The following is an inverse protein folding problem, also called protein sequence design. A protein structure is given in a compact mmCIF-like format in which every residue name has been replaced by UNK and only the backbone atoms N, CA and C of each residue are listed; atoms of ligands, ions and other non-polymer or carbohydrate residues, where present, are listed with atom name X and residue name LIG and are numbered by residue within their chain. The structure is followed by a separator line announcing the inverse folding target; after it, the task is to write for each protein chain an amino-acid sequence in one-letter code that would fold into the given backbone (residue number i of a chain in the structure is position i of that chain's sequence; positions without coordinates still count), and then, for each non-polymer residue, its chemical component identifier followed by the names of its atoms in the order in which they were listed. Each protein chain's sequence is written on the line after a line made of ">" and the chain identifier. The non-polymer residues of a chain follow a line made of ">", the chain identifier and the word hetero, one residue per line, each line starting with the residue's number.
data_IF_302797125654
#
_entry.id   IF_302797125654
#
_cell.length_a   1.000
_cell.length_b   1.000
_cell.length_c   1.000
_cell.angle_alpha   90.00
_cell.angle_beta   90.00
_cell.angle_gamma   90.00
#
_symmetry.space_group_name_H-M   'P 1'
#
loop_
_entity.id
_entity.type
_entity.pdbx_description
1 polymer ?
#
# COMPACT_ATOMS: atom_id res chain seq x y z
N UNK A 1 22.92 -24.10 -10.96
CA UNK A 1 22.43 -22.84 -9.98
C UNK A 1 23.04 -21.58 -10.39
N UNK A 2 22.42 -20.82 -11.18
CA UNK A 2 23.30 -19.27 -11.59
C UNK A 2 23.16 -18.65 -10.97
N UNK A 3 23.90 -17.77 -10.23
CA UNK A 3 24.33 -16.70 -9.22
C UNK A 3 23.22 -15.58 -9.68
N UNK A 4 22.33 -15.54 -8.48
CA UNK A 4 21.61 -14.36 -8.42
C UNK A 4 21.89 -12.74 -8.86
N UNK A 5 22.75 -12.75 -7.99
CA UNK A 5 23.75 -11.61 -7.82
C UNK A 5 24.46 -10.83 -9.74
N UNK A 6 24.40 -11.83 -10.40
CA UNK A 6 24.79 -12.11 -11.56
C UNK A 6 23.70 -11.97 -13.27
N UNK A 7 22.79 -12.45 -12.33
CA UNK A 7 21.13 -12.22 -12.97
C UNK A 7 20.62 -10.78 -13.38
N UNK A 8 20.78 -10.15 -11.78
CA UNK A 8 20.27 -9.16 -12.00
C UNK A 8 21.51 -8.05 -12.37
N UNK A 9 22.97 -8.10 -12.21
CA UNK A 9 23.96 -7.44 -12.83
C UNK A 9 23.66 -7.34 -14.60
N UNK A 10 23.41 -9.05 -14.93
CA UNK A 10 22.55 -8.74 -16.34
C UNK A 10 21.66 -7.78 -16.79
N UNK A 11 20.60 -7.83 -15.72
CA UNK A 11 19.62 -7.28 -16.37
C UNK A 11 19.24 -5.65 -15.99
N UNK A 12 20.66 -5.23 -15.42
CA UNK A 12 20.83 -3.70 -15.66
C UNK A 12 20.62 -2.63 -16.58
N UNK A 13 18.81 -2.15 -16.25
CA UNK A 13 18.31 -1.44 -16.88
C UNK A 13 18.93 -0.12 -17.46
N UNK A 14 19.65 0.19 -16.29
CA UNK A 14 20.14 1.79 -16.20
C UNK A 14 21.48 2.11 -16.87
N UNK A 15 21.77 0.70 -17.57
CA UNK A 15 23.15 0.40 -18.66
C UNK A 15 22.52 0.45 -20.16
N UNK A 16 20.85 0.07 -19.90
CA UNK A 16 20.49 -0.04 -21.49
C UNK A 16 19.16 1.30 -21.61
N UNK A 17 19.37 2.22 -20.72
CA UNK A 17 18.72 3.20 -21.06
C UNK A 17 19.78 3.93 -21.63
N UNK A 18 19.93 4.78 -22.64
CA UNK A 18 20.92 5.64 -23.23
C UNK A 18 20.66 6.79 -22.50
N UNK A 19 21.79 6.98 -20.92
CA UNK A 19 21.61 8.07 -20.25
C UNK A 19 22.67 9.02 -20.70
N UNK A 20 23.39 8.60 -21.79
CA UNK A 20 24.40 9.55 -22.48
C UNK A 20 23.86 10.89 -22.62
N UNK A 21 22.28 11.01 -23.26
CA UNK A 21 21.52 11.70 -24.09
C UNK A 21 20.55 12.95 -22.60
N UNK A 22 20.99 12.16 -21.27
CA UNK A 22 20.62 13.01 -20.38
C UNK A 22 21.19 14.49 -19.64
N UNK A 23 21.26 15.78 -20.04
CA UNK A 23 21.58 16.65 -19.91
C UNK A 23 22.21 16.90 -18.65
N UNK A 24 23.41 16.63 -18.59
CA UNK A 24 24.43 16.99 -16.62
C UNK A 24 23.68 17.89 -16.05
N UNK A 25 23.49 19.06 -16.95
CA UNK A 25 22.25 20.43 -16.14
C UNK A 25 21.20 20.38 -15.19
N UNK A 26 20.48 19.29 -16.00
CA UNK A 26 19.07 18.06 -15.43
C UNK A 26 19.51 17.24 -14.13
N UNK A 27 20.90 16.88 -14.29
CA UNK A 27 20.77 15.50 -13.50
C UNK A 27 21.82 16.38 -12.19
N UNK A 28 22.31 17.96 -12.47
CA UNK A 28 22.90 19.06 -11.80
C UNK A 28 21.77 19.66 -10.62
N UNK A 29 20.60 19.63 -11.31
CA UNK A 29 19.23 20.02 -11.05
C UNK A 29 18.78 19.24 -9.77
N UNK A 30 18.57 17.38 -10.46
CA UNK A 30 18.12 16.67 -9.90
C UNK A 30 18.62 16.47 -8.38
N UNK A 31 20.12 17.11 -7.96
CA UNK A 31 21.02 16.65 -6.64
C UNK A 31 20.86 17.71 -6.21
N UNK A 32 20.66 19.22 -6.48
CA UNK A 32 20.67 20.51 -5.87
C UNK A 32 18.92 20.23 -5.33
N UNK A 33 17.85 19.95 -5.81
CA UNK A 33 16.92 19.82 -5.59
C UNK A 33 16.80 18.52 -4.27
N UNK A 34 17.34 17.20 -4.47
CA UNK A 34 17.58 16.48 -3.18
C UNK A 34 17.84 17.22 -1.99
N UNK A 35 18.96 18.28 -2.02
CA UNK A 35 19.60 18.51 -0.87
C UNK A 35 18.59 19.00 -0.10
N UNK A 36 18.07 20.13 -0.85
CA UNK A 36 17.13 21.40 -0.50
C UNK A 36 15.90 21.22 0.18
N UNK A 37 14.96 20.22 0.25
CA UNK A 37 14.00 19.54 0.97
C UNK A 37 14.23 19.89 2.68
N UNK A 38 15.48 19.85 2.92
CA UNK A 38 15.90 19.83 4.41
C UNK A 38 16.30 21.36 4.67
N UNK A 39 15.36 22.60 5.44
CA UNK A 39 15.58 23.33 6.31
C UNK A 39 15.01 24.75 5.06
N UNK A 40 13.60 24.87 4.97
CA UNK A 40 13.04 25.96 5.09
C UNK A 40 12.50 26.35 6.37
N UNK A 41 12.68 27.28 7.47
CA UNK A 41 12.43 27.95 7.95
C UNK A 41 11.47 29.72 7.70
N UNK A 42 10.09 29.49 8.11
CA UNK A 42 9.26 30.25 7.69
C UNK A 42 9.22 31.58 8.08
N UNK A 43 10.39 32.30 8.48
CA UNK A 43 10.53 33.83 8.90
C UNK A 43 12.06 34.19 8.90
N UNK A 44 11.39 34.70 7.42
CA UNK A 44 11.55 36.28 6.37
C UNK A 44 11.69 36.24 5.23
N UNK A 45 10.58 36.81 4.84
CA UNK A 45 10.88 37.26 2.91
C UNK A 45 9.53 38.83 3.07
N UNK A 46 10.47 39.52 2.73
CA UNK A 46 9.47 40.53 2.76
C UNK A 46 8.84 40.84 0.85
N UNK A 47 7.75 41.81 0.24
CA UNK A 47 6.78 41.22 -0.45
C UNK A 47 7.77 42.38 -1.39
N UNK A 48 8.24 41.57 -2.59
CA UNK A 48 8.71 42.48 -4.04
C UNK A 48 7.62 42.14 -4.65
N UNK A 49 7.63 43.67 -4.95
CA UNK A 49 6.35 44.16 -6.24
C UNK A 49 6.46 42.82 -7.68
N UNK A 50 5.06 42.81 -8.36
CA UNK A 50 5.88 42.38 -9.46
C UNK A 50 6.19 43.37 -11.00
N UNK A 51 6.65 42.42 -11.48
CA UNK A 51 6.97 42.93 -13.12
C UNK A 51 6.05 42.92 -14.00
N UNK A 52 5.48 43.63 -14.68
CA UNK A 52 4.27 43.26 -15.66
C UNK A 52 4.51 42.80 -17.35
N UNK A 53 4.11 42.00 -17.30
CA UNK A 53 3.99 41.03 -19.15
C UNK A 53 5.09 41.59 -20.04
N UNK A 54 5.36 40.24 -20.82
CA UNK A 54 5.14 39.71 -21.97
C UNK A 54 5.32 38.31 -22.24
N UNK A 55 4.69 38.06 -23.20
CA UNK A 55 4.07 36.81 -23.81
C UNK A 55 5.55 36.25 -24.44
N UNK A 56 6.25 35.49 -24.17
CA UNK A 56 6.99 34.43 -25.29
C UNK A 56 6.50 32.91 -24.95
N UNK A 57 5.74 32.17 -25.03
CA UNK A 57 6.11 30.71 -25.31
C UNK A 57 6.70 30.23 -26.57
N UNK A 58 7.30 29.79 -25.59
CA UNK A 58 8.71 28.98 -26.77
C UNK A 58 9.46 28.05 -26.71
N UNK A 59 9.22 27.25 -26.78
CA UNK A 59 9.87 25.80 -26.77
C UNK A 59 10.24 24.93 -25.33
N UNK A 60 10.19 26.18 -24.09
CA UNK A 60 10.82 25.73 -22.89
C UNK A 60 9.27 24.86 -21.91
N UNK A 61 7.95 24.85 -22.43
CA UNK A 61 6.99 24.23 -21.87
C UNK A 61 7.06 22.61 -21.80
N UNK A 62 7.99 22.39 -22.81
CA UNK A 62 7.67 21.09 -22.92
C UNK A 62 8.45 20.02 -22.26
N UNK A 63 9.93 20.84 -21.65
CA UNK A 63 10.09 20.36 -20.32
C UNK A 63 10.02 19.95 -19.12
N UNK A 64 9.36 20.95 -18.48
CA UNK A 64 8.26 21.15 -17.61
C UNK A 64 6.80 19.85 -17.57
N UNK A 65 6.64 19.74 -18.73
CA UNK A 65 5.56 18.43 -18.91
C UNK A 65 6.08 17.04 -18.77
N UNK A 66 7.32 16.99 -19.41
CA UNK A 66 8.25 15.60 -19.11
C UNK A 66 8.65 15.39 -17.72
N UNK A 67 8.91 16.07 -17.13
CA UNK A 67 9.54 16.20 -15.85
C UNK A 67 8.64 15.67 -14.40
N UNK A 68 7.30 16.22 -15.13
CA UNK A 68 5.78 16.11 -14.30
C UNK A 68 5.32 14.93 -14.03
N UNK A 69 5.80 13.82 -15.56
CA UNK A 69 5.02 12.75 -15.66
C UNK A 69 6.47 11.43 -15.50
N UNK A 70 7.50 12.08 -15.22
CA UNK A 70 8.60 11.53 -14.86
C UNK A 70 8.74 10.99 -13.07
N UNK A 71 8.85 12.45 -12.67
CA UNK A 71 7.88 12.42 -10.86
C UNK A 71 6.91 11.63 -10.63
N UNK A 72 5.78 11.75 -11.31
CA UNK A 72 4.59 11.11 -11.18
C UNK A 72 4.91 9.31 -11.21
N UNK A 73 5.71 8.71 -12.16
CA UNK A 73 6.16 7.48 -12.50
C UNK A 73 7.07 6.98 -11.62
N UNK A 74 7.96 7.80 -11.09
CA UNK A 74 9.44 7.22 -9.85
C UNK A 74 8.67 7.57 -9.04
N UNK A 75 7.71 8.26 -8.26
CA UNK A 75 6.91 7.92 -7.40
C UNK A 75 6.42 6.77 -6.66
N UNK A 76 5.81 5.92 -8.04
CA UNK A 76 5.80 4.84 -7.47
C UNK A 76 6.24 3.37 -7.34
N UNK A 77 7.68 4.10 -8.35
CA UNK A 77 8.60 3.24 -7.75
C UNK A 77 9.60 3.36 -6.41
N UNK A 78 9.54 4.31 -5.87
CA UNK A 78 9.83 4.69 -4.17
C UNK A 78 8.82 4.05 -3.60
N UNK A 79 7.76 4.50 -3.38
CA UNK A 79 6.37 3.83 -2.89
C UNK A 79 6.51 2.23 -2.86
N UNK A 80 6.84 1.85 -4.21
CA UNK A 80 7.14 0.44 -3.99
C UNK A 80 8.13 -0.54 -3.54
N UNK A 81 9.31 0.61 -3.64
CA UNK A 81 10.17 0.15 -2.58
C UNK A 81 10.54 0.39 -0.77
N UNK A 82 9.59 1.52 -0.51
CA UNK A 82 9.43 1.52 0.91
C UNK A 82 8.38 0.52 1.45
N UNK A 83 7.32 0.21 0.41
CA UNK A 83 6.25 -0.77 0.72
C UNK A 83 6.97 -2.23 0.77
N UNK A 84 8.36 -2.56 0.14
CA UNK A 84 8.86 -3.91 0.44
C UNK A 84 9.78 -3.56 1.45
N UNK A 85 10.12 -2.72 2.16
CA UNK A 85 11.31 -1.94 3.52
C UNK A 85 9.96 -1.78 4.67
N UNK A 86 9.10 -2.50 4.87
CA UNK A 86 8.76 -2.52 6.15
C UNK A 86 8.13 -1.59 7.04
N UNK A 87 8.28 0.17 6.61
CA UNK A 87 7.23 1.09 7.22
C UNK A 87 6.99 2.25 6.34
N UNK A 88 5.87 2.14 5.87
CA UNK A 88 5.53 3.50 4.80
C UNK A 88 4.21 4.21 6.18
N UNK A 89 4.36 3.89 7.02
CA UNK A 89 3.70 4.53 8.26
C UNK A 89 2.03 3.59 8.09
N UNK A 90 2.35 2.02 7.50
CA UNK A 90 0.74 1.53 7.17
C UNK A 90 0.58 0.26 7.52
N UNK A 91 1.16 0.16 8.58
CA UNK A 91 1.84 -1.36 9.70
C UNK A 91 2.37 -1.18 10.60
N UNK A 92 2.63 -2.16 11.58
CA UNK A 92 3.39 -2.69 12.30
C UNK A 92 4.44 -3.37 12.26
N UNK A 93 5.72 -2.60 13.23
CA UNK A 93 6.99 -2.90 13.09
C UNK A 93 7.45 -4.23 14.21
N UNK A 94 7.87 -4.65 14.37
CA UNK A 94 8.23 -5.78 15.35
C UNK A 94 9.71 -5.78 15.72
N UNK A 95 9.76 -5.93 16.72
CA UNK A 95 11.36 -5.83 17.00
C UNK A 95 11.58 -6.60 18.48
N UNK A 96 12.32 -7.73 18.64
CA UNK A 96 12.72 -8.06 19.79
C UNK A 96 13.81 -7.61 20.82
N UNK A 97 14.60 -6.59 19.99
CA UNK A 97 15.88 -5.99 20.02
C UNK A 97 15.59 -4.59 19.87
N UNK A 98 15.04 -3.20 20.76
CA UNK A 98 15.01 -1.94 19.99
C UNK A 98 16.28 -1.28 20.28
N UNK A 99 16.92 -0.89 19.06
CA UNK A 99 18.05 -0.45 18.47
C UNK A 99 18.22 1.37 17.90
N UNK A 100 18.92 2.16 17.77
CA UNK A 100 18.83 2.97 17.30
C UNK A 100 18.78 3.15 15.67
N UNK A 101 19.27 1.86 15.38
CA UNK A 101 19.51 1.14 13.56
C UNK A 101 17.80 0.59 13.65
N UNK A 102 16.79 -0.03 14.27
CA UNK A 102 15.70 -0.32 14.75
C UNK A 102 14.54 0.95 14.26
N UNK A 103 15.10 2.13 15.19
CA UNK A 103 15.16 3.16 14.36
C UNK A 103 14.33 4.11 13.33
N UNK A 104 15.43 3.29 12.61
CA UNK A 104 16.30 3.55 11.43
C UNK A 104 15.64 2.80 10.39
N UNK A 105 14.81 1.81 10.48
CA UNK A 105 14.50 0.37 9.79
C UNK A 105 15.24 -0.58 9.50
N UNK A 106 16.40 -0.54 10.10
CA UNK A 106 17.56 -1.17 9.32
C UNK A 106 17.55 -2.57 10.69
N UNK A 107 17.48 -2.77 11.51
CA UNK A 107 17.57 -4.06 12.74
C UNK A 107 15.78 -4.14 12.98
N UNK A 108 15.08 -4.37 12.05
CA UNK A 108 13.57 -4.98 11.89
C UNK A 108 13.41 -6.67 11.83
N UNK A 109 12.82 -7.42 13.13
CA UNK A 109 12.75 -8.91 13.12
C UNK A 109 11.43 -9.24 12.01
N UNK A 110 10.35 -8.44 12.00
CA UNK A 110 9.62 -8.46 10.73
C UNK A 110 8.72 -7.11 10.91
N UNK A 111 8.59 -6.47 9.83
CA UNK A 111 7.32 -5.62 9.55
C UNK A 111 6.35 -6.11 8.65
N UNK A 112 5.07 -5.35 8.43
CA UNK A 112 4.28 -5.76 7.47
C UNK A 112 3.08 -4.78 7.69
N UNK A 113 2.02 -4.60 6.99
CA UNK A 113 1.10 -3.97 6.78
C UNK A 113 -0.08 -4.70 7.99
N UNK A 114 -0.92 -3.86 8.41
CA UNK A 114 -2.05 -4.18 9.58
C UNK A 114 -2.66 -5.19 8.70
N UNK A 115 -2.91 -6.09 9.59
CA UNK A 115 -3.59 -7.21 9.32
C UNK A 115 -5.00 -7.60 10.18
N UNK A 116 -5.10 -6.88 11.32
CA UNK A 116 -6.01 -6.95 12.11
C UNK A 116 -6.81 -5.47 13.09
N UNK A 117 -5.42 -4.27 13.03
CA UNK A 117 -4.95 -3.30 13.78
C UNK A 117 -4.33 -3.72 15.35
N UNK A 118 -4.81 -4.52 15.91
CA UNK A 118 -4.02 -4.80 16.54
C UNK A 118 -2.47 -5.29 16.59
N UNK A 119 -2.09 -4.22 17.20
CA UNK A 119 -0.13 -4.56 17.08
C UNK A 119 0.49 -5.59 17.88
N UNK A 120 0.15 -5.84 18.81
CA UNK A 120 0.25 -7.58 19.46
C UNK A 120 0.02 -8.06 18.55
N UNK A 121 -1.55 -9.16 17.91
CA UNK A 121 -1.80 -10.30 17.40
C UNK A 121 -1.68 -9.61 16.02
N UNK A 122 -0.85 -8.61 15.07
CA UNK A 122 0.22 -8.56 14.03
C UNK A 122 1.13 -8.61 13.90
N UNK A 123 1.80 -8.34 14.83
CA UNK A 123 3.33 -8.45 15.39
C UNK A 123 3.70 -10.12 15.79
N UNK A 124 2.88 -10.77 16.78
CA UNK A 124 2.73 -12.26 16.86
C UNK A 124 2.79 -12.91 15.50
N UNK A 125 1.85 -12.70 14.70
CA UNK A 125 1.82 -13.34 13.22
C UNK A 125 2.72 -13.00 12.40
N UNK A 126 2.82 -11.83 12.20
CA UNK A 126 4.49 -11.78 11.42
C UNK A 126 5.56 -12.13 11.79
N UNK A 127 5.67 -12.26 13.46
CA UNK A 127 6.86 -12.85 13.24
C UNK A 127 6.92 -14.30 12.96
N UNK A 128 5.94 -15.12 13.69
CA UNK A 128 5.52 -16.45 13.14
C UNK A 128 6.02 -16.95 11.80
N UNK A 129 5.36 -16.06 11.09
CA UNK A 129 5.58 -16.11 9.52
C UNK A 129 7.11 -16.11 9.50
N UNK A 130 7.58 -15.44 9.88
CA UNK A 130 9.22 -15.27 9.61
C UNK A 130 9.98 -16.43 10.63
N UNK A 131 9.28 -17.62 11.00
CA UNK A 131 10.03 -18.19 12.30
C UNK A 131 10.21 -17.89 13.27
N UNK A 132 9.86 -16.81 13.48
CA UNK A 132 10.44 -16.11 15.08
C UNK A 132 9.59 -16.20 15.98
N UNK A 133 10.28 -16.45 17.70
CA UNK A 133 9.14 -16.23 18.44
C UNK A 133 8.34 -15.16 18.63
N UNK A 134 7.45 -15.24 19.58
CA UNK A 134 6.40 -14.05 20.26
C UNK A 134 7.96 -13.18 21.01
N UNK A 135 7.43 -11.50 20.73
CA UNK A 135 8.00 -10.95 21.45
C UNK A 135 7.37 -10.74 23.11
N UNK A 136 8.60 -11.36 24.21
CA UNK A 136 8.21 -11.42 25.80
C UNK A 136 8.17 -9.61 26.21
N UNK A 137 7.51 -9.91 27.34
CA UNK A 137 6.56 -8.74 27.74
C UNK A 137 6.35 -7.49 26.79
N UNK A 138 5.80 -7.58 25.54
CA UNK A 138 6.08 -7.07 24.16
C UNK A 138 4.93 -5.22 24.92
N UNK A 139 5.49 -4.44 24.30
CA UNK A 139 4.62 -2.76 24.39
C UNK A 139 4.36 -2.59 23.03
N UNK A 140 3.67 -1.91 22.89
CA UNK A 140 3.15 -1.05 21.15
C UNK A 140 3.61 0.38 21.80
N UNK A 141 4.02 1.29 21.05
CA UNK A 141 4.50 2.57 20.96
C UNK A 141 4.24 3.10 19.27
N UNK A 142 4.07 4.42 19.57
CA UNK A 142 4.22 5.00 18.26
C UNK A 142 6.06 5.67 18.35
N UNK A 143 6.66 5.68 17.28
CA UNK A 143 8.02 6.55 16.74
C UNK A 143 7.85 6.79 15.26
N UNK A 144 8.08 8.59 15.81
CA UNK A 144 8.01 8.85 14.24
C UNK A 144 6.69 8.45 13.22
N UNK A 145 6.10 8.75 13.37
CA UNK A 145 4.54 8.65 13.10
C UNK A 145 4.44 6.90 12.71
N UNK A 146 5.18 6.15 13.03
CA UNK A 146 5.13 4.17 12.62
C UNK A 146 4.69 3.97 14.04
N UNK A 147 4.18 2.41 14.27
CA UNK A 147 3.75 1.87 15.49
C UNK A 147 4.82 0.89 15.28
N UNK A 148 5.15 0.66 16.25
CA UNK A 148 6.35 -0.46 16.91
C UNK A 148 6.22 -0.98 18.21
N UNK A 149 6.62 -2.91 17.61
CA UNK A 149 6.34 -3.61 19.46
C UNK A 149 7.48 -4.03 19.56
N UNK A 150 8.21 -3.68 20.66
CA UNK A 150 9.23 -3.89 21.51
C UNK A 150 9.01 -4.30 22.67
N UNK A 151 9.89 -5.16 23.05
CA UNK A 151 9.63 -5.40 25.24
C UNK A 151 10.19 -4.39 25.50
N UNK A 152 8.89 -4.37 26.62
CA UNK A 152 8.80 -2.83 27.69
C UNK A 152 9.95 -2.55 28.25
N UNK A 153 10.91 -3.22 28.95
CA UNK A 153 12.28 -2.47 28.95
C UNK A 153 13.32 -1.67 28.21
N UNK A 154 12.67 -1.94 26.57
CA UNK A 154 13.32 -1.17 25.86
C UNK A 154 13.00 -0.27 24.82
N UNK A 155 11.34 -0.15 25.17
CA UNK A 155 11.22 1.48 25.12
C UNK A 155 11.29 2.71 25.25
N UNK A 156 11.84 3.55 24.55
CA UNK A 156 12.25 4.71 24.90
C UNK A 156 11.33 5.58 25.54
N UNK A 157 12.18 6.44 26.47
CA UNK A 157 11.67 7.36 28.03
C UNK A 157 10.41 8.31 26.74
N UNK A 158 9.25 8.55 27.31
CA UNK A 158 8.83 9.73 27.16
C UNK A 158 7.76 9.09 25.61
N UNK A 159 7.99 7.94 25.13
CA UNK A 159 7.04 8.12 23.89
C UNK A 159 5.89 7.80 24.28
N UNK A 160 4.91 7.87 23.65
CA UNK A 160 3.30 7.24 23.43
C UNK A 160 3.16 6.06 23.62
N UNK A 161 3.22 5.57 24.47
CA UNK A 161 2.46 3.69 24.16
C UNK A 161 1.47 3.78 23.67
N UNK A 162 0.95 2.94 23.42
CA UNK A 162 -0.03 2.30 22.67
C UNK A 162 -1.31 1.11 23.64
N UNK A 163 -1.20 1.74 25.03
CA UNK A 163 -1.62 1.39 25.57
C UNK A 163 -3.30 1.27 25.33
N UNK A 164 -3.81 -0.24 24.75
CA UNK A 164 -4.90 -0.21 24.52
C UNK A 164 -5.48 -1.24 23.62
N UNK A 165 -6.41 -1.96 23.50
CA UNK A 165 -6.89 -2.76 22.35
C UNK A 165 -7.24 -1.81 20.95
N UNK A 166 -6.26 -2.34 19.82
CA UNK A 166 -6.11 -1.73 18.18
C UNK A 166 -5.45 -0.59 18.46
N UNK A 167 -4.56 -0.31 17.79
CA UNK A 167 -3.67 0.96 17.18
C UNK A 167 -5.08 1.28 15.89
N UNK A 168 -5.58 0.41 15.53
CA UNK A 168 -6.31 1.37 14.50
C UNK A 168 -8.12 0.47 14.18
N UNK A 169 -8.65 0.41 14.32
CA UNK A 169 -10.40 0.52 13.92
C UNK A 169 -10.01 -0.95 12.92
N UNK A 170 -10.21 -2.13 13.34
CA UNK A 170 -10.27 -3.71 12.55
C UNK A 170 -11.38 -3.39 11.43
N UNK A 171 -12.32 -2.30 11.43
CA UNK A 171 -13.20 -2.15 10.09
C UNK A 171 -12.38 -1.30 9.31
N UNK A 172 -11.63 -0.30 9.84
CA UNK A 172 -10.54 0.51 8.81
C UNK A 172 -9.29 0.04 7.94
N UNK A 173 -8.89 -1.14 8.83
CA UNK A 173 -7.51 -2.16 8.27
C UNK A 173 -8.69 -3.10 7.08
N UNK A 174 -9.36 -3.46 7.46
CA UNK A 174 -10.71 -3.91 6.18
C UNK A 174 -11.03 -3.22 5.16
N UNK A 175 -11.45 -2.02 5.39
CA UNK A 175 -11.62 -1.00 4.56
C UNK A 175 -10.44 -1.22 3.15
N UNK A 176 -9.19 -0.58 4.10
CA UNK A 176 -7.84 -0.57 3.59
C UNK A 176 -7.59 -1.44 2.33
N UNK A 177 -7.55 -2.97 2.82
CA UNK A 177 -7.26 -3.83 2.28
C UNK A 177 -8.52 -4.12 0.92
N UNK A 178 -9.94 -3.99 1.09
CA UNK A 178 -11.12 -4.04 0.51
C UNK A 178 -11.26 -2.88 -0.93
N UNK A 179 -10.37 -1.76 -0.75
CA UNK A 179 -9.95 -0.72 -1.90
C UNK A 179 -9.51 -1.23 -2.79
N UNK A 180 -7.95 -1.89 -2.59
CA UNK A 180 -7.04 -3.04 -2.96
C UNK A 180 -7.69 -4.23 -3.43
N UNK A 181 -8.28 -4.56 -3.40
CA UNK A 181 -8.64 -6.09 -3.90
C UNK A 181 -9.02 -6.54 -5.21
N UNK A 182 -8.73 -7.35 -5.50
CA UNK A 182 -8.65 -7.56 -7.07
C UNK A 182 -9.93 -8.96 -6.95
N UNK A 183 -10.73 -9.60 -6.09
CA UNK A 183 -11.15 -10.54 -6.22
C UNK A 183 -12.42 -10.49 -6.67
N UNK A 184 -12.86 -9.26 -5.49
CA UNK A 184 -14.67 -8.67 -5.22
C UNK A 184 -14.69 -7.00 -4.96
N UNK A 185 -13.40 -6.50 -4.42
CA UNK A 185 -13.83 -4.66 -3.87
C UNK A 185 -13.11 -3.79 -5.08
N UNK A 186 -12.86 -3.32 -4.35
CA UNK A 186 -12.25 -1.29 -4.76
C UNK A 186 -11.61 -1.79 -6.47
N UNK A 187 -10.83 -2.84 -6.70
CA UNK A 187 -9.99 -3.31 -7.66
C UNK A 187 -10.22 -4.19 -8.40
N UNK A 188 -11.10 -5.21 -8.12
CA UNK A 188 -11.93 -6.10 -8.77
C UNK A 188 -12.20 -5.75 -10.53
N UNK A 189 -12.49 -4.76 -11.04
CA UNK A 189 -13.08 -4.53 -12.31
C UNK A 189 -12.92 -3.05 -12.30
N UNK A 190 -12.73 -2.68 -14.27
CA UNK A 190 -12.35 -1.21 -14.34
C UNK A 190 -13.80 -0.71 -14.42
N UNK A 191 -14.45 0.55 -13.23
CA UNK A 191 -15.55 0.58 -12.99
C UNK A 191 -16.01 2.09 -13.56
N UNK A 192 -16.80 2.83 -13.68
CA UNK A 192 -16.88 4.14 -13.75
C UNK A 192 -16.52 4.80 -12.36
N UNK A 193 -16.36 6.08 -12.48
CA UNK A 193 -16.34 7.32 -10.93
C UNK A 193 -17.76 7.05 -10.20
N UNK A 194 -19.15 6.81 -11.20
CA UNK A 194 -19.92 6.04 -10.55
C UNK A 194 -20.29 5.17 -9.05
N UNK A 195 -19.97 4.30 -10.65
CA UNK A 195 -19.91 3.07 -9.54
C UNK A 195 -18.91 2.95 -8.44
N UNK A 196 -17.78 3.18 -8.81
CA UNK A 196 -16.79 3.47 -7.57
C UNK A 196 -17.45 4.32 -6.45
N UNK A 197 -17.89 5.63 -7.13
CA UNK A 197 -18.69 5.42 -5.44
C UNK A 197 -19.68 5.22 -4.99
N UNK A 198 -20.48 4.57 -5.99
CA UNK A 198 -21.76 3.51 -5.38
C UNK A 198 -21.03 2.37 -4.27
N UNK A 199 -19.72 1.60 -4.99
CA UNK A 199 -19.34 0.27 -4.15
C UNK A 199 -19.10 1.19 -2.66
N UNK A 200 -17.98 2.41 -3.02
CA UNK A 200 -17.55 2.62 -1.59
C UNK A 200 -18.71 2.72 -0.61
N UNK A 201 -19.36 3.58 -0.95
CA UNK A 201 -20.78 3.40 -0.04
C UNK A 201 -21.72 2.28 0.29
N UNK A 202 -21.59 1.65 -0.10
CA UNK A 202 -21.97 0.14 0.24
C UNK A 202 -20.78 -0.11 1.15
N UNK A 203 -19.73 -0.20 0.82
CA UNK A 203 -18.87 -0.89 1.60
C UNK A 203 -18.33 -0.15 3.52
N UNK A 204 -18.55 0.87 3.14
CA UNK A 204 -18.67 1.94 4.58
C UNK A 204 -19.84 1.32 5.08
N UNK A 205 -20.89 1.37 4.72
CA UNK A 205 -22.21 0.87 5.44
C UNK A 205 -21.73 -0.62 5.54
N UNK A 206 -21.48 -1.62 5.04
CA UNK A 206 -21.10 -3.07 5.00
C UNK A 206 -20.30 -3.26 6.36
N UNK A 207 -19.01 -2.15 6.67
CA UNK A 207 -17.92 -2.18 7.62
C UNK A 207 -18.84 -1.31 8.89
N UNK A 208 -19.65 -0.88 8.96
CA UNK A 208 -20.71 0.17 9.97
C UNK A 208 -19.77 1.54 10.45
N UNK A 209 -18.89 2.36 9.10
CA UNK A 209 -18.23 3.15 8.94
C UNK A 209 -18.87 4.34 8.64
N UNK A 210 -20.58 4.53 9.34
CA UNK A 210 -21.00 5.53 9.30
C UNK A 210 -20.82 6.93 9.49
N UNK A 211 -19.44 7.55 10.34
CA UNK A 211 -19.16 8.57 10.39
C UNK A 211 -17.79 9.22 9.18
N UNK A 212 -17.70 7.96 8.44
CA UNK A 212 -17.29 8.04 6.99
C UNK A 212 -17.95 8.66 5.80
N UNK A 213 -17.05 9.43 5.11
CA UNK A 213 -17.82 10.51 3.84
C UNK A 213 -16.90 9.47 2.48
N UNK A 214 -17.88 9.87 1.31
CA UNK A 214 -17.66 9.74 0.02
C UNK A 214 -17.22 11.00 -0.51
N UNK A 215 -15.81 11.06 -1.27
CA UNK A 215 -15.38 11.72 -2.06
C UNK A 215 -15.43 12.13 -3.65
N UNK A 216 -15.27 12.50 -4.34
CA UNK A 216 -15.12 12.41 -5.34
C UNK A 216 -13.85 13.65 -6.03
N UNK A 217 -12.97 12.99 -6.46
CA UNK A 217 -12.07 13.80 -7.36
C UNK A 217 -12.24 14.04 -8.90
N UNK A 218 -12.05 15.35 -9.06
CA UNK A 218 -12.46 15.40 -10.71
C UNK A 218 -11.53 14.83 -11.48
N UNK A 219 -12.44 14.32 -12.35
CA UNK A 219 -11.93 13.16 -13.26
C UNK A 219 -10.56 13.86 -14.34
N UNK A 220 -9.72 12.66 -14.20
CA UNK A 220 -8.41 13.23 -15.32
C UNK A 220 -9.36 13.64 -16.75
N UNK A 221 -8.50 14.97 -17.26
CA UNK A 221 -8.64 15.36 -18.63
C UNK A 221 -8.58 13.98 -19.53
N UNK A 222 -9.71 13.85 -20.39
CA UNK A 222 -9.80 12.41 -21.10
C UNK A 222 -8.65 11.77 -21.79
N UNK A 223 -8.48 10.83 -21.67
CA UNK A 223 -7.19 10.19 -22.23
C UNK A 223 -7.21 10.17 -23.50
N UNK A 224 -5.59 11.05 -23.93
CA UNK A 224 -5.49 11.36 -25.16
C UNK A 224 -5.69 10.37 -26.17
N UNK A 225 -5.69 9.11 -26.10
CA UNK A 225 -5.80 7.89 -26.77
C UNK A 225 -7.04 6.86 -26.78
N UNK A 226 -7.92 7.65 -25.52
CA UNK A 226 -9.18 6.82 -25.84
C UNK A 226 -8.88 5.64 -24.84
N UNK A 227 -7.94 5.45 -24.04
CA UNK A 227 -8.28 4.55 -22.99
C UNK A 227 -9.20 4.58 -21.87
N UNK A 228 -9.48 3.34 -21.51
CA UNK A 228 -10.48 3.36 -20.93
C UNK A 228 -10.19 3.70 -19.10
N UNK A 229 -10.97 5.12 -18.64
CA UNK A 229 -10.46 5.96 -17.68
C UNK A 229 -11.30 4.80 -16.76
N UNK A 230 -10.72 4.32 -15.68
CA UNK A 230 -11.62 3.29 -14.75
C UNK A 230 -11.39 4.39 -13.36
N UNK A 231 -12.27 4.02 -12.49
CA UNK A 231 -12.17 4.69 -10.88
C UNK A 231 -11.18 3.64 -10.76
N UNK A 232 -10.47 4.65 -9.58
CA UNK A 232 -9.02 4.37 -8.62
C UNK A 232 -9.79 4.72 -7.43
N UNK A 233 -9.81 4.04 -5.98
CA UNK A 233 -10.24 4.55 -4.99
C UNK A 233 -9.09 4.35 -4.28
N UNK A 234 -9.44 5.24 -3.27
CA UNK A 234 -8.32 5.23 -2.37
C UNK A 234 -8.92 5.91 -0.56
N UNK A 235 -8.26 5.37 0.08
CA UNK A 235 -8.91 5.60 1.40
C UNK A 235 -7.49 6.63 2.11
N UNK A 236 -8.67 8.02 2.91
CA UNK A 236 -7.86 8.81 3.63
C UNK A 236 -8.57 8.91 5.09
N UNK A 237 -7.48 7.82 6.17
CA UNK A 237 -8.01 7.91 7.12
C UNK A 237 -7.87 9.10 8.37
N UNK A 238 -7.31 9.59 8.02
CA UNK A 238 -6.81 11.00 8.48
C UNK A 238 -8.49 12.08 8.42
N UNK A 239 -8.77 12.25 7.10
CA UNK A 239 -10.01 12.93 6.80
C UNK A 239 -11.54 11.92 6.82
N UNK A 240 -11.25 10.58 6.96
CA UNK A 240 -12.36 9.46 7.46
C UNK A 240 -13.72 9.57 6.13
N UNK A 241 -12.23 9.70 5.22
CA UNK A 241 -12.45 9.55 3.59
C UNK A 241 -12.73 8.68 2.81
N UNK A 242 -13.56 8.21 1.81
CA UNK A 242 -12.99 7.35 0.67
C UNK A 242 -13.19 8.20 -0.56
N UNK A 243 -12.02 8.44 -1.44
CA UNK A 243 -11.92 8.83 -2.51
C UNK A 243 -12.04 7.85 -3.73
N UNK A 244 -13.01 8.45 -4.43
CA UNK A 244 -13.24 8.09 -5.72
C UNK A 244 -12.31 9.30 -7.09
N UNK A 245 -11.98 8.56 -8.11
CA UNK A 245 -11.23 9.38 -8.92
C UNK A 245 -11.02 8.36 -10.82
N UNK A 246 -10.99 9.25 -11.15
CA UNK A 246 -11.21 8.58 -13.07
C UNK A 246 -9.25 8.48 -12.75
N UNK A 247 -9.13 7.26 -12.82
CA UNK A 247 -7.55 6.53 -13.18
C UNK A 247 -7.68 5.94 -15.16
N UNK A 248 -6.62 6.41 -15.20
CA UNK A 248 -5.97 6.74 -16.80
C UNK A 248 -5.25 4.75 -16.74
N UNK A 249 -5.02 4.74 -15.63
CA UNK A 249 -3.69 3.44 -15.38
C UNK A 249 -4.71 2.00 -15.19
N UNK A 250 -5.20 1.14 -16.47
CA UNK A 250 -5.88 0.05 -15.61
C UNK A 250 -3.93 -0.32 -15.89
N UNK A 251 -4.27 -1.33 -14.38
CA UNK A 251 -2.18 -1.41 -14.44
C UNK A 251 -2.30 -2.85 -15.29
N UNK A 252 -3.49 -3.24 -16.12
CA UNK A 252 -3.24 -4.64 -16.81
C UNK A 252 -3.29 -5.92 -16.24
N UNK A 253 -3.12 -5.60 -14.97
CA UNK A 253 -2.57 -7.11 -13.85
C UNK A 253 -3.44 -8.26 -13.78
N UNK A 254 -4.63 -7.73 -13.81
CA UNK A 254 -6.15 -8.59 -14.34
C UNK A 254 -5.98 -8.88 -15.50
N UNK A 255 -5.27 -8.38 -16.50
CA UNK A 255 -4.82 -9.60 -18.07
C UNK A 255 -3.92 -10.65 -17.70
N UNK A 256 -3.22 -10.30 -16.98
CA UNK A 256 -2.06 -11.32 -16.75
C UNK A 256 -2.37 -12.81 -16.30
N UNK A 257 -2.69 -14.07 -16.89
CA UNK A 257 -3.19 -14.89 -16.83
C UNK A 257 -3.06 -15.42 -15.92
N UNK A 258 -1.60 -16.07 -15.18
CA UNK A 258 -1.12 -16.04 -13.52
C UNK A 258 -2.52 -15.76 -12.66
N UNK A 259 -2.50 -14.14 -12.56
CA UNK A 259 -3.34 -13.55 -11.63
C UNK A 259 -4.64 -13.45 -12.09
N UNK A 260 -5.00 -13.71 -13.55
CA UNK A 260 -6.70 -13.87 -13.75
C UNK A 260 -6.91 -15.35 -13.01
N UNK A 261 -6.22 -16.15 -13.15
CA UNK A 261 -5.97 -17.71 -12.55
C UNK A 261 -6.40 -17.85 -11.13
N UNK A 262 -5.82 -17.18 -10.32
CA UNK A 262 -6.04 -16.72 -9.07
C UNK A 262 -6.98 -16.15 -8.90
N UNK A 263 -7.45 -14.82 -9.31
CA UNK A 263 -8.60 -14.19 -8.72
C UNK A 263 -10.08 -15.25 -9.17
N UNK A 264 -9.94 -16.19 -10.87
CA UNK A 264 -10.97 -17.10 -10.51
C UNK A 264 -11.18 -17.89 -9.37
N UNK A 265 -9.80 -18.99 -9.06
CA UNK A 265 -9.65 -19.65 -8.18
C UNK A 265 -10.36 -18.99 -6.54
N UNK A 266 -9.95 -18.36 -6.47
CA UNK A 266 -9.95 -17.60 -5.71
C UNK A 266 -12.27 -16.68 -4.96
N UNK A 267 -12.21 -16.51 -6.43
CA UNK A 267 -13.64 -15.92 -6.91
C UNK A 267 -14.83 -17.03 -6.45
N UNK A 268 -14.55 -18.13 -7.62
CA UNK A 268 -15.24 -19.20 -7.87
C UNK A 268 -15.05 -20.47 -6.44
N UNK A 269 -14.00 -20.20 -5.72
CA UNK A 269 -13.78 -21.16 -4.26
C UNK A 269 -14.46 -20.95 -2.98
N UNK A 270 -14.16 -19.10 -2.90
CA UNK A 270 -14.70 -18.37 -1.56
C UNK A 270 -15.71 -18.06 -1.72
N UNK A 271 -16.13 -16.66 -2.32
CA UNK A 271 -17.11 -15.72 -2.72
C UNK A 271 -18.35 -16.18 -3.17
N UNK A 272 -17.96 -17.49 -3.79
CA UNK A 272 -19.13 -17.89 -4.99
C UNK A 272 -19.83 -18.81 -3.83
N UNK A 273 -19.26 -19.58 -3.22
CA UNK A 273 -19.11 -20.91 -2.70
C UNK A 273 -19.97 -20.96 -0.93
N UNK A 274 -19.95 -19.36 -0.53
CA UNK A 274 -20.27 -19.64 0.55
C UNK A 274 -19.56 -20.86 1.86
N UNK A 275 -17.96 -20.48 2.21
CA UNK A 275 -17.30 -21.30 2.68
C UNK A 275 -16.86 -20.92 4.57
N UNK A 276 -16.87 -21.63 5.22
CA UNK A 276 -16.17 -21.10 6.58
C UNK A 276 -14.30 -20.83 6.24
N UNK A 277 -13.82 -19.72 6.89
CA UNK A 277 -12.50 -19.32 7.24
C UNK A 277 -11.34 -20.79 6.88
N UNK A 278 -11.45 -21.58 7.64
CA UNK A 278 -10.50 -22.76 7.35
C UNK A 278 -10.75 -23.66 6.14
N UNK A 279 -11.43 -23.57 5.80
CA UNK A 279 -12.13 -23.86 3.89
C UNK A 279 -11.16 -22.66 3.00
N UNK A 280 -11.91 -21.58 3.01
CA UNK A 280 -11.25 -20.72 2.62
C UNK A 280 -9.88 -20.28 2.56
N UNK A 281 -9.32 -20.91 4.04
CA UNK A 281 -7.63 -20.35 3.71
C UNK A 281 -7.47 -21.38 3.36
N UNK A 282 -7.83 -22.79 2.73
CA UNK A 282 -7.01 -23.60 2.14
C UNK A 282 -7.42 -23.63 0.51
N UNK A 283 -8.63 -22.90 0.28
CA UNK A 283 -8.80 -22.58 -1.31
C UNK A 283 -7.54 -21.30 -1.62
N UNK A 284 -7.01 -20.40 -0.65
CA UNK A 284 -6.37 -19.46 -0.79
C UNK A 284 -4.61 -19.72 -1.14
N UNK A 285 -4.57 -20.94 -0.28
CA UNK A 285 -3.35 -21.50 -0.18
C UNK A 285 -3.05 -22.49 -1.56
N UNK A 286 -4.21 -23.17 -1.97
CA UNK A 286 -4.13 -23.70 -3.12
C UNK A 286 -3.79 -23.47 -4.25
N UNK A 287 -4.68 -21.64 -4.37
CA UNK A 287 -4.45 -20.86 -5.06
C UNK A 287 -3.10 -20.10 -5.29
N UNK A 288 -2.45 -19.77 -4.36
CA UNK A 288 -1.28 -19.46 -4.51
C UNK A 288 -0.01 -20.09 -4.88
N UNK A 289 -0.52 -21.42 -4.57
CA UNK A 289 0.65 -22.75 -4.91
C UNK A 289 1.27 -22.78 -6.15
N UNK A 290 0.54 -22.36 -7.11
CA UNK A 290 0.89 -22.25 -7.91
C UNK A 290 2.04 -20.94 -8.82
N UNK A 291 2.62 -20.34 -7.78
CA UNK A 291 3.41 -19.19 -7.91
C UNK A 291 4.82 -19.29 -7.42
N UNK A 292 5.49 -19.06 -8.09
CA UNK A 292 7.11 -19.72 -6.65
C UNK A 292 7.47 -18.25 -5.85
N UNK A 293 7.62 -18.77 -4.98
CA UNK A 293 7.71 -18.23 -3.64
C UNK A 293 7.16 -18.19 -2.23
N UNK A 294 7.13 -17.81 -1.64
CA UNK A 294 6.26 -18.28 -0.30
C UNK A 294 5.42 -16.41 -0.20
N UNK A 295 4.36 -16.74 0.22
CA UNK A 295 2.91 -15.83 -0.15
C UNK A 295 1.99 -16.50 0.82
N UNK A 296 2.35 -16.01 2.23
CA UNK A 296 1.49 -16.17 3.43
C UNK A 296 0.00 -15.90 3.21
N UNK A 297 -0.76 -16.80 3.55
CA UNK A 297 -2.56 -16.64 3.34
C UNK A 297 -2.71 -15.49 5.31
N UNK A 298 -3.09 -14.98 5.16
CA UNK A 298 -3.62 -14.44 6.40
C UNK A 298 -5.11 -15.15 6.65
N UNK A 299 -5.02 -14.94 7.90
CA UNK A 299 -6.72 -15.57 8.53
C UNK A 299 -7.21 -14.91 9.04
N UNK A 300 -8.16 -14.07 9.30
CA UNK A 300 -9.05 -12.89 10.37
C UNK A 300 -11.04 -13.37 10.68
N UNK A 301 -10.81 -14.22 11.67
CA UNK A 301 -11.92 -14.91 12.52
C UNK A 301 -12.77 -13.29 12.71
N UNK A 302 -14.00 -13.76 11.82
CA UNK A 302 -15.19 -12.90 11.71
C UNK A 302 -16.35 -13.63 11.98
N UNK A 303 -17.09 -14.23 13.86
CA UNK A 303 -17.86 -15.05 13.76
C UNK A 303 -19.20 -14.37 13.71
N UNK A 304 -19.26 -12.89 12.61
CA UNK A 304 -20.36 -11.77 13.15
C UNK A 304 -20.69 -12.15 11.82
N UNK A 305 -20.18 -12.83 10.84
CA UNK A 305 -20.47 -12.98 9.42
C UNK A 305 -20.60 -14.21 8.79
N UNK A 306 -21.91 -14.80 7.99
CA UNK A 306 -22.07 -16.22 7.67
C UNK A 306 -21.39 -17.05 6.57
N UNK A 307 -20.35 -16.32 5.85
CA UNK A 307 -19.18 -16.47 4.73
C UNK A 307 -17.94 -16.14 4.91
N UNK A 308 -17.14 -17.16 4.25
CA UNK A 308 -15.67 -16.33 4.10
C UNK A 308 -15.81 -15.30 3.07
N UNK A 309 -14.73 -14.29 3.25
CA UNK A 309 -14.54 -13.32 2.14
C UNK A 309 -13.10 -13.36 2.04
N UNK A 310 -12.42 -12.93 0.99
CA UNK A 310 -10.96 -12.83 0.52
C UNK A 310 -11.02 -11.56 -0.33
N UNK A 311 -9.14 -11.14 0.47
CA UNK A 311 -8.96 -9.49 0.14
C UNK A 311 -7.56 -10.61 -0.87
N UNK A 312 -7.42 -10.26 -2.32
CA UNK A 312 -6.38 -10.35 -3.03
C UNK A 312 -5.33 -8.92 -3.07
N UNK A 313 -4.71 -8.86 -2.57
CA UNK A 313 -3.49 -7.69 -2.94
C UNK A 313 -2.57 -8.32 -3.86
N UNK A 314 -1.97 -7.14 -4.97
CA UNK A 314 -1.09 -7.82 -5.98
C UNK A 314 -0.41 -6.81 -6.13
N UNK A 315 1.25 -6.92 -5.66
CA UNK A 315 2.04 -5.67 -6.27
C UNK A 315 3.01 -6.43 -6.50
N UNK A 316 4.45 -5.99 -5.62
CA UNK A 316 5.49 -6.17 -5.53
C UNK A 316 5.24 -7.86 -4.80
N UNK A 317 4.76 -8.61 -4.35
CA UNK A 317 4.14 -9.91 -3.78
C UNK A 317 2.44 -9.98 -3.92
N UNK A 318 2.35 -11.39 -3.68
CA UNK A 318 0.67 -11.78 -3.47
C UNK A 318 0.67 -11.59 -2.07
N UNK A 319 -0.34 -10.87 -1.90
CA UNK A 319 -1.11 -10.93 -0.25
C UNK A 319 -2.47 -11.63 -0.19
N UNK A 320 -2.31 -12.59 0.53
CA UNK A 320 -4.10 -12.59 0.59
C UNK A 320 -4.89 -12.88 2.07
N UNK A 321 -5.36 -12.03 2.70
CA UNK A 321 -6.66 -12.22 3.79
C UNK A 321 -7.75 -12.51 3.60
N UNK A 322 -7.75 -13.30 4.58
CA UNK A 322 -9.54 -14.33 4.50
C UNK A 322 -9.96 -13.69 5.59
N UNK A 323 -11.04 -13.36 5.36
CA UNK A 323 -12.24 -13.07 6.66
C UNK A 323 -13.34 -14.08 6.55
N UNK A 324 -13.76 -14.46 8.14
CA UNK A 324 -15.04 -14.96 7.77
C UNK A 324 -15.49 -15.90 9.32
N UNK A 325 -16.24 -16.17 9.36
CA UNK A 325 -16.50 -17.67 10.57
C UNK A 325 -15.83 -18.60 10.76
N UNK A 326 -15.20 -19.24 11.87
CA UNK A 326 -14.87 -20.53 12.22
C UNK A 326 -15.58 -21.42 11.63
N UNK A 327 -16.81 -21.70 11.97
CA UNK A 327 -17.60 -22.51 11.59
C UNK A 327 -18.65 -21.65 10.29
N UNK A 328 -19.06 -22.48 9.39
CA UNK A 328 -20.29 -21.95 8.69
C UNK A 328 -21.44 -22.49 9.47
N UNK A 329 -22.46 -21.29 8.89
CA UNK A 329 -23.85 -21.28 9.51
C UNK A 329 -24.77 -21.62 8.62
#
# INVERSE_FOLDING_TARGET
>A
MTDPIMRLRSADPARRADLGAVDEAAFAALREEILMTTTLDPTNAAPVAPPSRRRRLGRRGAVAVGLATVLAGGGVAYAAIQAFRGSSGEGVTCVSAWSPDAAEGLDVDAAGPWLTGDPYADCTTLLAERGLPPIEDAVAFAWDGQTYVAPADQVPDGVERLEGRSALDPAVVELQQSVTDRVDGGASACRTVAEGVTWAEEELDRLGLEDWSVGERDALPEPVDGAQVCAGVTVDVGGRAVVVGGTADSDGILEDPLVAGIVAALKGGITDRCVPLDEARAVADEALSAIDGTFPTTSVPDDSVTCARVDLFVGGSFQVTVYGPTTAG
#
